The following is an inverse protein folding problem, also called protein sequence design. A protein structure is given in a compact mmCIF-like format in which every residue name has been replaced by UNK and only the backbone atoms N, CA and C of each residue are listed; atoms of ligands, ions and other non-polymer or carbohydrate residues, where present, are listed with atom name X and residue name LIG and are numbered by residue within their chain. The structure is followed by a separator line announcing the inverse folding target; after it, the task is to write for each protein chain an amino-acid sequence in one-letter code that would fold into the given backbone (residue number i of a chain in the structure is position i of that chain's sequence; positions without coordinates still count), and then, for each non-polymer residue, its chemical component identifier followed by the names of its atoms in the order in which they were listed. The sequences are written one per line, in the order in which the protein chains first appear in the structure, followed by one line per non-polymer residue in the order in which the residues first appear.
data_IF_493877529427
#
_entry.id   IF_493877529427
#
_cell.length_a   1.000
_cell.length_b   1.000
_cell.length_c   1.000
_cell.angle_alpha   90.00
_cell.angle_beta   90.00
_cell.angle_gamma   90.00
#
_symmetry.space_group_name_H-M   'P 1'
#
loop_
_entity.id
_entity.type
_entity.pdbx_description
1 polymer ?
#
# COMPACT_ATOMS: atom_id res chain seq x y z
N UNK A 1 -22.88 -2.81 -23.96
CA UNK A 1 -22.08 -1.71 -25.31
C UNK A 1 -20.43 -1.61 -24.96
N UNK A 2 -19.76 -2.40 -25.14
CA UNK A 2 -18.15 -2.83 -25.06
C UNK A 2 -17.53 -0.93 -24.98
N UNK A 3 -17.52 -0.30 -23.53
CA UNK A 3 -16.54 0.63 -24.13
C UNK A 3 -15.33 0.43 -24.82
N UNK A 4 -15.05 0.77 -25.59
CA UNK A 4 -13.88 0.81 -26.63
C UNK A 4 -13.10 1.64 -25.50
N UNK A 5 -12.20 0.95 -25.45
CA UNK A 5 -11.01 1.78 -23.93
C UNK A 5 -10.55 3.69 -24.57
N UNK A 6 -11.27 4.12 -23.71
CA UNK A 6 -10.25 5.90 -24.06
C UNK A 6 -8.97 5.60 -24.04
N UNK A 7 -8.37 5.90 -25.10
CA UNK A 7 -7.31 5.98 -25.81
C UNK A 7 -6.17 7.32 -25.11
N UNK A 8 -5.69 7.41 -24.02
CA UNK A 8 -5.33 8.11 -23.52
C UNK A 8 -4.78 9.21 -24.43
N UNK A 9 -4.41 10.72 -24.49
CA UNK A 9 -4.09 11.28 -25.26
C UNK A 9 -2.46 11.49 -24.99
N UNK A 10 -1.70 11.66 -26.36
CA UNK A 10 -0.07 12.00 -26.01
C UNK A 10 0.16 12.63 -24.69
N UNK A 11 -0.04 13.54 -24.18
CA UNK A 11 -0.06 14.39 -22.75
C UNK A 11 -0.06 13.81 -22.14
N UNK A 12 -1.39 12.82 -21.37
CA UNK A 12 -1.89 11.76 -20.61
C UNK A 12 -0.46 10.60 -20.54
N UNK A 13 -0.32 10.12 -21.81
CA UNK A 13 0.64 8.98 -21.85
C UNK A 13 2.01 9.61 -21.53
N UNK A 14 2.39 10.36 -21.79
CA UNK A 14 3.84 10.94 -21.59
C UNK A 14 3.61 11.34 -19.77
N UNK A 15 2.99 11.56 -19.26
CA UNK A 15 2.23 12.24 -17.62
C UNK A 15 2.54 11.20 -17.16
N UNK A 16 1.51 9.61 -17.73
CA UNK A 16 1.94 8.46 -17.18
C UNK A 16 3.53 7.64 -16.90
N UNK A 17 3.75 7.53 -18.13
CA UNK A 17 5.16 7.46 -18.15
C UNK A 17 6.12 7.73 -17.38
N UNK A 18 6.40 9.02 -17.20
CA UNK A 18 7.03 9.84 -15.81
C UNK A 18 6.69 9.57 -14.94
N UNK A 19 5.58 9.51 -14.44
CA UNK A 19 4.80 9.10 -12.84
C UNK A 19 5.01 7.45 -12.79
N UNK A 20 5.14 6.36 -13.62
CA UNK A 20 5.63 5.35 -13.43
C UNK A 20 6.96 4.88 -13.54
N UNK A 21 7.24 6.16 -14.07
CA UNK A 21 9.16 5.84 -13.82
C UNK A 21 9.45 5.95 -12.54
N UNK A 22 9.12 7.51 -11.92
CA UNK A 22 9.11 8.03 -10.81
C UNK A 22 9.35 6.76 -9.86
N UNK A 23 8.23 6.41 -9.46
CA UNK A 23 7.84 4.61 -9.05
C UNK A 23 8.56 3.96 -8.83
N UNK A 24 8.77 3.67 -10.13
CA UNK A 24 10.25 2.60 -10.30
C UNK A 24 12.00 3.10 -10.43
N UNK A 25 11.85 4.36 -10.18
CA UNK A 25 13.15 4.49 -10.13
C UNK A 25 13.84 4.57 -8.29
N UNK A 26 12.08 5.29 -7.86
CA UNK A 26 12.73 4.93 -6.14
C UNK A 26 12.73 3.66 -5.76
N UNK A 27 11.95 3.03 -5.99
CA UNK A 27 12.00 1.73 -5.86
C UNK A 27 13.18 0.98 -5.97
N UNK A 28 13.83 1.25 -7.22
CA UNK A 28 15.04 0.94 -7.51
C UNK A 28 16.72 1.10 -6.38
N UNK A 29 15.87 2.66 -5.98
CA UNK A 29 17.58 2.99 -5.22
C UNK A 29 17.56 2.84 -3.58
N UNK A 30 15.96 3.07 -3.63
CA UNK A 30 15.36 3.18 -1.58
C UNK A 30 15.93 1.68 -1.29
N UNK A 31 16.66 1.53 0.05
CA UNK A 31 16.60 0.16 0.70
C UNK A 31 15.54 -0.18 1.11
N UNK A 32 15.78 -2.15 1.02
CA UNK A 32 14.43 -2.55 1.72
C UNK A 32 13.33 -2.16 0.41
N UNK A 33 13.47 -2.27 -0.54
CA UNK A 33 12.27 -2.29 -1.27
C UNK A 33 11.98 -3.51 -2.26
N UNK A 34 11.19 -3.92 -2.54
CA UNK A 34 10.78 -5.33 -3.43
C UNK A 34 10.85 -4.38 -4.44
N UNK A 35 11.51 -6.00 -5.08
CA UNK A 35 12.13 -6.01 -6.45
C UNK A 35 11.31 -5.35 -7.28
N UNK A 36 11.44 -4.30 -8.58
CA UNK A 36 10.73 -4.38 -9.41
C UNK A 36 10.52 -4.88 -11.02
N UNK A 37 9.34 -5.60 -10.42
CA UNK A 37 9.08 -7.10 -11.86
C UNK A 37 8.77 -6.68 -13.14
N UNK A 38 8.18 -5.34 -13.17
CA UNK A 38 7.44 -4.57 -14.72
C UNK A 38 7.32 -3.23 -14.35
N UNK A 39 7.44 -2.19 -15.48
CA UNK A 39 6.79 -0.72 -15.21
C UNK A 39 5.61 -1.37 -16.74
N UNK A 40 4.32 -0.62 -16.85
CA UNK A 40 3.62 -0.20 -18.13
C UNK A 40 2.64 1.06 -18.03
N UNK A 41 2.50 1.35 -19.09
CA UNK A 41 1.55 2.61 -19.37
C UNK A 41 0.38 2.03 -19.98
N UNK A 42 0.24 0.63 -20.27
CA UNK A 42 -1.21 0.25 -20.10
C UNK A 42 -2.09 0.44 -19.45
N UNK A 43 -3.21 0.71 -19.36
CA UNK A 43 -4.61 1.37 -18.93
C UNK A 43 -5.13 0.19 -18.24
N UNK A 44 -5.43 -0.19 -17.05
CA UNK A 44 -5.99 -1.43 -15.94
C UNK A 44 -7.23 -0.84 -15.55
N UNK A 45 -8.41 -1.12 -15.69
CA UNK A 45 -9.58 -0.44 -14.97
C UNK A 45 -10.00 1.08 -14.89
N UNK A 46 -9.61 1.54 -13.59
CA UNK A 46 -9.10 2.70 -13.09
C UNK A 46 -7.52 3.39 -13.17
N UNK A 47 -6.53 2.29 -13.20
CA UNK A 47 -5.07 2.53 -13.33
C UNK A 47 -4.62 3.21 -14.64
N UNK A 48 -4.15 4.42 -14.59
CA UNK A 48 -3.51 5.12 -16.52
C UNK A 48 -1.91 3.97 -16.59
N UNK A 49 -1.09 3.63 -15.59
CA UNK A 49 -0.38 2.87 -15.47
C UNK A 49 0.21 2.06 -14.07
N UNK A 50 0.90 1.27 -14.46
CA UNK A 50 1.53 0.06 -13.23
C UNK A 50 2.91 0.14 -12.96
N UNK A 51 3.53 0.32 -11.57
CA UNK A 51 4.35 -0.21 -11.28
C UNK A 51 4.78 -1.46 -10.59
N UNK A 52 5.04 -2.77 -10.92
CA UNK A 52 4.63 -3.81 -10.50
C UNK A 52 5.75 -4.44 -9.78
N UNK A 53 5.88 -4.18 -8.15
CA UNK A 53 6.76 -4.94 -7.56
C UNK A 53 6.41 -6.38 -6.37
N UNK A 54 7.47 -6.96 -6.44
CA UNK A 54 7.03 -8.58 -5.90
C UNK A 54 8.05 -8.60 -5.33
N UNK A 55 7.26 -8.89 -3.89
CA UNK A 55 8.54 -9.42 -2.79
C UNK A 55 9.24 -10.60 -3.46
N UNK A 56 10.68 -10.76 -2.98
CA UNK A 56 11.28 -11.63 -3.03
C UNK A 56 10.90 -13.04 -2.00
N UNK A 57 10.35 -12.74 -0.93
CA UNK A 57 10.06 -13.63 -0.07
C UNK A 57 8.99 -13.24 1.15
N UNK A 58 7.79 -14.16 1.14
CA UNK A 58 6.50 -13.86 2.02
C UNK A 58 7.25 -12.89 3.68
N UNK A 59 6.51 -11.83 3.30
CA UNK A 59 6.64 -11.02 4.70
C UNK A 59 5.44 -11.21 5.30
N UNK A 60 6.07 -11.98 7.04
CA UNK A 60 5.20 -12.03 7.84
C UNK A 60 5.20 -10.65 8.84
N UNK A 61 5.85 -9.76 8.44
CA UNK A 61 5.71 -8.81 9.53
C UNK A 61 7.24 -7.39 8.78
N UNK A 62 6.34 -6.48 8.91
CA UNK A 62 7.13 -4.99 7.93
C UNK A 62 7.76 -4.42 9.20
N UNK A 63 9.47 -4.24 8.88
CA UNK A 63 9.85 -2.92 9.83
C UNK A 63 9.21 -1.74 9.29
N UNK A 64 10.13 -0.32 9.96
CA UNK A 64 10.33 0.53 10.00
C UNK A 64 11.14 1.03 8.51
N UNK A 65 11.56 0.67 8.46
CA UNK A 65 12.78 0.88 7.03
C UNK A 65 11.73 0.82 6.11
N UNK A 66 11.31 -0.68 5.75
CA UNK A 66 10.76 -0.96 5.09
C UNK A 66 8.97 -0.19 4.59
N UNK A 67 8.35 0.22 6.07
CA UNK A 67 7.32 1.25 5.95
C UNK A 67 7.46 2.54 5.46
N UNK A 68 8.95 3.02 5.34
CA UNK A 68 8.96 4.47 5.26
C UNK A 68 9.58 4.46 3.63
N UNK A 69 10.13 2.96 2.97
CA UNK A 69 10.78 3.39 1.78
C UNK A 69 9.32 2.88 1.27
N UNK A 70 8.15 2.42 1.17
CA UNK A 70 7.09 2.39 0.81
C UNK A 70 6.63 3.86 0.70
N UNK A 71 6.01 4.74 1.37
CA UNK A 71 5.95 5.84 1.69
C UNK A 71 6.78 6.88 0.50
N UNK A 72 8.27 6.53 0.36
CA UNK A 72 8.89 7.58 -0.32
C UNK A 72 8.47 6.59 -1.82
N UNK A 73 8.11 5.49 -2.13
CA UNK A 73 8.60 5.27 -3.58
C UNK A 73 6.50 5.40 -4.27
N UNK A 74 5.85 5.75 -2.92
CA UNK A 74 4.74 5.99 -3.50
C UNK A 74 4.59 8.00 -3.83
N UNK A 75 5.26 8.06 -3.52
CA UNK A 75 5.81 9.93 -4.07
C UNK A 75 6.22 9.77 -5.33
N UNK A 76 6.91 9.11 -5.26
CA UNK A 76 7.82 8.66 -6.87
C UNK A 76 7.26 9.60 -7.90
N UNK A 77 5.87 9.13 -7.94
CA UNK A 77 4.74 9.74 -9.60
C UNK A 77 4.73 11.20 -9.16
N UNK A 78 4.35 11.48 -8.52
CA UNK A 78 3.67 12.55 -8.13
C UNK A 78 5.25 14.03 -8.57
N UNK A 79 6.26 13.32 -7.61
CA UNK A 79 7.66 14.28 -8.14
C UNK A 79 8.14 14.40 -9.24
N UNK A 80 8.38 13.05 -9.81
CA UNK A 80 8.33 13.17 -11.72
C UNK A 80 7.14 13.86 -12.40
N UNK A 81 5.99 13.76 -12.20
CA UNK A 81 4.95 14.88 -12.68
C UNK A 81 5.61 16.10 -12.39
N UNK A 82 6.29 17.01 -11.22
CA UNK A 82 6.22 18.14 -10.95
C UNK A 82 7.76 18.80 -11.46
N UNK A 83 8.44 17.38 -11.47
CA UNK A 83 10.20 17.61 -12.24
C UNK A 83 10.20 17.70 -13.88
N UNK A 84 9.58 17.37 -14.39
CA UNK A 84 9.40 16.57 -15.40
C UNK A 84 8.41 17.24 -16.59
N UNK A 85 7.01 17.26 -16.08
CA UNK A 85 5.53 17.85 -16.54
C UNK A 85 5.66 19.27 -16.22
N UNK A 86 5.63 19.55 -15.21
CA UNK A 86 5.68 20.60 -14.48
C UNK A 86 3.95 20.82 -14.57
N UNK A 87 3.69 19.99 -14.07
CA UNK A 87 2.44 19.61 -13.79
C UNK A 87 1.63 19.07 -12.02
N UNK A 88 0.29 19.00 -12.11
CA UNK A 88 0.48 17.84 -10.85
C UNK A 88 -1.19 17.44 -10.97
N UNK A 89 -1.36 16.34 -11.48
CA UNK A 89 -2.71 15.67 -11.73
C UNK A 89 -3.51 14.82 -10.43
N UNK A 90 -4.79 14.69 -11.09
CA UNK A 90 -5.43 13.86 -9.79
C UNK A 90 -5.14 12.10 -9.92
N UNK A 91 -4.15 11.94 -10.85
CA UNK A 91 -3.37 10.76 -11.17
C UNK A 91 -2.85 10.42 -9.61
N UNK A 92 -1.93 10.82 -9.35
CA UNK A 92 -1.51 10.39 -7.62
C UNK A 92 -2.38 10.78 -6.40
N UNK A 93 -3.67 10.61 -6.66
CA UNK A 93 -4.11 10.79 -5.58
C UNK A 93 -4.41 9.57 -4.54
N UNK A 94 -4.45 8.80 -5.07
CA UNK A 94 -4.32 7.23 -4.17
C UNK A 94 -3.12 6.85 -3.83
N UNK A 95 -2.15 7.47 -4.37
CA UNK A 95 -0.77 7.28 -3.80
C UNK A 95 -0.23 8.76 -1.93
N UNK A 96 -1.19 9.38 -2.50
CA UNK A 96 -0.73 10.31 -1.68
C UNK A 96 -1.95 9.92 -0.60
N UNK A 97 -3.61 9.40 -0.70
CA UNK A 97 -3.88 8.57 0.24
C UNK A 97 -3.51 7.34 1.26
N UNK A 98 -2.88 6.14 0.46
CA UNK A 98 -2.14 5.27 0.77
C UNK A 98 -0.55 5.53 1.70
N UNK A 99 0.23 6.97 1.09
CA UNK A 99 1.28 7.23 2.06
C UNK A 99 0.83 7.64 3.54
N UNK A 100 -0.12 8.69 3.09
CA UNK A 100 -0.87 9.40 4.48
C UNK A 100 -1.40 8.55 5.53
N UNK A 101 -2.32 7.53 4.88
CA UNK A 101 -2.42 6.09 5.68
C UNK A 101 -1.27 5.40 6.75
N UNK A 102 -0.35 5.06 5.83
CA UNK A 102 0.68 4.14 5.97
C UNK A 102 1.65 5.08 7.29
N UNK A 103 1.65 6.23 7.23
CA UNK A 103 2.29 7.20 7.71
C UNK A 103 1.34 7.31 9.15
N UNK A 104 0.28 7.61 8.84
CA UNK A 104 -0.76 7.25 10.21
C UNK A 104 -0.56 5.92 11.23
N UNK A 105 -0.89 5.17 10.59
CA UNK A 105 -0.56 3.55 10.93
C UNK A 105 0.86 3.41 11.49
N UNK A 106 1.61 3.90 10.81
CA UNK A 106 3.03 3.67 11.98
C UNK A 106 3.32 4.56 13.22
N UNK A 107 2.88 5.54 13.45
CA UNK A 107 2.61 6.47 14.00
C UNK A 107 1.53 6.09 15.39
N UNK A 108 0.34 5.96 15.09
CA UNK A 108 -1.06 5.15 16.05
C UNK A 108 -1.06 4.12 16.61
N UNK A 109 -0.35 3.24 15.41
CA UNK A 109 -0.68 1.46 15.55
C UNK A 109 0.28 0.84 15.88
N UNK A 110 1.65 1.44 15.58
CA UNK A 110 2.81 0.40 15.22
C UNK A 110 3.71 0.92 16.10
N UNK A 111 3.37 2.15 16.96
CA UNK A 111 4.23 2.59 17.70
C UNK A 111 5.40 2.86 17.06
N UNK A 112 6.37 3.20 16.24
CA UNK A 112 7.39 3.81 15.49
C UNK A 112 7.61 5.05 15.15
N UNK A 113 6.81 5.56 16.16
CA UNK A 113 7.71 7.10 16.35
C UNK A 113 8.01 7.27 17.43
N UNK A 114 9.40 7.83 17.62
CA UNK A 114 10.29 8.02 19.03
C UNK A 114 9.51 9.54 20.02
N UNK A 115 8.81 9.94 19.38
CA UNK A 115 8.47 11.26 19.91
C UNK A 115 7.14 10.65 20.62
N UNK A 116 6.46 9.85 20.36
CA UNK A 116 4.76 9.46 21.05
C UNK A 116 4.98 7.76 21.72
N UNK A 117 6.22 7.25 21.18
CA UNK A 117 6.74 6.17 22.02
C UNK A 117 5.96 5.03 21.73
N UNK A 118 5.80 3.92 22.42
CA UNK A 118 5.39 2.19 22.30
C UNK A 118 4.06 2.29 22.59
N UNK A 119 3.04 3.00 21.92
CA UNK A 119 1.43 3.21 22.61
C UNK A 119 0.96 2.91 21.32
N UNK A 120 -0.60 2.78 21.75
CA UNK A 120 -1.63 2.75 20.50
C UNK A 120 -2.47 4.05 20.73
N UNK A 121 -2.44 4.62 19.90
CA UNK A 121 -3.42 5.64 20.09
C UNK A 121 -4.76 5.45 18.87
N UNK A 122 -4.91 4.51 17.79
CA UNK A 122 -5.49 4.90 16.91
C UNK A 122 -7.10 4.52 17.65
N UNK A 123 -8.36 4.93 17.30
CA UNK A 123 -9.62 4.72 17.86
C UNK A 123 -10.22 2.87 17.35
N UNK A 124 -10.74 2.51 18.50
CA UNK A 124 -11.17 1.21 17.78
C UNK A 124 -12.52 1.57 16.70
N UNK A 125 -12.19 1.53 15.73
CA UNK A 125 -13.66 2.06 14.39
C UNK A 125 -14.55 0.60 14.04
N UNK A 126 -14.45 -0.36 15.35
CA UNK A 126 -15.32 -1.66 15.04
C UNK A 126 -16.11 -1.83 15.82
N UNK A 127 -16.51 -0.81 16.76
CA UNK A 127 -17.80 -0.81 17.36
C UNK A 127 -18.79 0.01 16.73
N UNK A 128 -18.98 -0.27 15.85
CA UNK A 128 -20.61 -0.22 15.09
C UNK A 128 -21.48 -1.64 16.23
N UNK A 129 -21.90 -0.91 17.12
CA UNK A 129 -23.13 -1.61 17.60
C UNK A 129 -24.23 -1.15 17.13
N UNK A 130 -25.09 -1.97 16.35
CA UNK A 130 -26.74 -1.65 15.76
C UNK A 130 -27.29 -1.10 16.41
N UNK A 131 -27.39 0.59 15.91
CA UNK A 131 -28.62 1.36 16.13
C UNK A 131 -28.54 1.97 17.52
N UNK A 132 -27.53 2.92 17.98
CA UNK A 132 -26.83 3.36 19.07
C UNK A 132 -25.55 4.27 18.74
N UNK A 133 -26.37 5.78 18.37
CA UNK A 133 -25.21 6.67 18.52
C UNK A 133 -24.46 6.80 19.97
N UNK A 134 -23.25 5.95 19.83
CA UNK A 134 -22.70 5.90 21.20
C UNK A 134 -21.86 7.48 20.81
N UNK A 135 -21.91 7.63 21.76
CA UNK A 135 -20.66 9.26 21.94
C UNK A 135 -19.60 8.73 22.23
N UNK A 136 -18.45 8.72 20.76
CA UNK A 136 -17.23 8.84 21.00
C UNK A 136 -16.59 9.20 21.83
N UNK A 137 -16.29 8.47 23.02
CA UNK A 137 -15.43 9.14 23.97
C UNK A 137 -13.84 9.56 23.42
N UNK A 138 -13.56 10.39 23.18
CA UNK A 138 -12.50 10.85 22.40
C UNK A 138 -11.32 9.96 23.98
N UNK A 139 -10.40 8.89 23.65
CA UNK A 139 -9.59 8.36 24.29
C UNK A 139 -8.39 9.35 24.39
N UNK A 140 -8.31 9.81 23.33
CA UNK A 140 -6.47 10.63 22.97
C UNK A 140 -7.04 12.60 23.20
N UNK A 141 -5.81 12.87 23.91
CA UNK A 141 -6.10 14.25 24.27
C UNK A 141 -5.75 15.00 22.69
N UNK A 142 -6.56 16.32 22.70
CA UNK A 142 -5.77 17.30 21.69
C UNK A 142 -4.91 17.63 21.43
N UNK A 143 -3.83 17.75 22.82
CA UNK A 143 -2.42 17.82 22.85
C UNK A 143 -1.82 16.33 22.02
N UNK A 144 -1.96 15.60 22.69
CA UNK A 144 -1.36 14.19 21.46
C UNK A 144 -1.61 14.29 20.48
N UNK A 145 -3.00 14.60 20.17
CA UNK A 145 -3.30 14.40 18.46
C UNK A 145 -2.36 15.19 17.56
N UNK A 146 -2.59 16.59 17.98
CA UNK A 146 -1.27 17.31 17.39
C UNK A 146 -0.14 17.01 17.31
N UNK A 147 0.52 16.25 18.25
CA UNK A 147 1.60 15.77 18.50
C UNK A 147 1.77 14.42 17.38
N UNK A 148 0.50 13.43 17.02
CA UNK A 148 -0.05 12.79 16.11
C UNK A 148 0.91 13.44 15.01
N UNK A 149 -0.47 14.31 14.50
CA UNK A 149 -0.75 15.29 13.23
C UNK A 149 1.08 15.52 13.37
N UNK A 150 1.60 16.45 13.80
CA UNK A 150 3.34 16.62 13.75
C UNK A 150 4.56 15.74 12.99
N UNK A 151 4.55 14.55 13.92
CA UNK A 151 5.44 13.09 13.65
C UNK A 151 4.40 13.04 12.29
N UNK A 152 3.39 12.24 11.81
CA UNK A 152 3.18 12.18 10.54
C UNK A 152 3.48 12.95 9.26
N UNK A 153 3.23 14.14 9.68
CA UNK A 153 3.59 14.99 8.89
C UNK A 153 5.31 14.88 8.78
N UNK A 154 6.08 15.03 9.07
CA UNK A 154 7.85 15.00 9.32
C UNK A 154 7.80 13.85 8.67
N UNK A 155 7.04 11.88 9.26
CA UNK A 155 7.64 11.41 8.32
C UNK A 155 7.08 11.76 6.54
N UNK A 156 6.11 12.29 6.20
CA UNK A 156 5.58 12.61 4.71
C UNK A 156 6.45 13.56 4.62
N UNK A 157 6.90 14.86 5.10
CA UNK A 157 7.81 15.20 4.37
C UNK A 157 9.21 15.18 4.47
N UNK A 158 9.72 14.24 4.83
CA UNK A 158 11.19 13.54 5.08
C UNK A 158 10.86 12.64 3.85
N UNK A 159 9.92 11.60 3.83
CA UNK A 159 9.86 10.96 2.74
C UNK A 159 9.82 11.33 1.49
N UNK A 160 9.34 12.32 1.26
CA UNK A 160 8.86 13.33 -0.07
C UNK A 160 10.19 14.08 -0.64
N UNK A 161 11.20 14.57 0.40
CA UNK A 161 12.49 14.96 0.31
C UNK A 161 13.18 13.78 -0.74
N UNK A 162 13.38 12.92 0.07
CA UNK A 162 14.01 11.53 -0.22
C UNK A 162 14.14 11.16 -1.65
N UNK A 163 12.98 11.06 -1.56
CA UNK A 163 12.20 10.71 -3.01
C UNK A 163 12.77 11.87 -4.15
N UNK A 164 12.19 13.29 -3.57
CA UNK A 164 12.83 14.16 -4.74
C UNK A 164 14.07 14.44 -4.91
N UNK A 165 15.34 14.33 -3.86
CA UNK A 165 16.46 14.26 -4.35
C UNK A 165 16.81 12.83 -5.45
N UNK A 166 16.51 11.71 -4.95
CA UNK A 166 16.77 10.42 -6.01
C UNK A 166 16.44 10.81 -7.54
N UNK A 167 15.19 11.55 -7.61
CA UNK A 167 14.73 11.80 -8.73
C UNK A 167 15.60 13.17 -9.53
N UNK A 168 15.59 13.92 -8.80
CA UNK A 168 16.62 15.18 -9.19
C UNK A 168 17.99 14.72 -9.68
N UNK A 169 18.56 13.99 -8.81
CA UNK A 169 20.04 13.14 -9.25
C UNK A 169 19.90 12.16 -10.00
N UNK A 170 18.65 11.67 -10.78
CA UNK A 170 18.88 10.64 -11.83
C UNK A 170 17.93 10.74 -12.70
N UNK A 171 18.08 12.08 -13.22
CA UNK A 171 17.26 12.71 -14.63
C UNK A 171 17.25 11.83 -15.60
N UNK A 172 18.86 11.63 -16.09
CA UNK A 172 18.92 10.74 -17.25
C UNK A 172 18.20 9.07 -17.17
N UNK A 173 18.07 8.48 -15.93
CA UNK A 173 17.29 7.40 -15.97
C UNK A 173 16.05 7.80 -16.46
N UNK A 174 15.58 8.68 -15.70
CA UNK A 174 14.07 9.01 -15.67
C UNK A 174 13.41 9.49 -17.16
N UNK A 175 14.73 10.13 -17.91
CA UNK A 175 13.93 10.17 -19.39
C UNK A 175 14.26 8.83 -20.08
N UNK A 176 14.90 7.62 -19.45
CA UNK A 176 15.35 6.65 -20.42
C UNK A 176 14.22 6.03 -20.40
N UNK A 177 13.54 5.40 -19.01
CA UNK A 177 12.61 4.70 -18.69
C UNK A 177 11.45 5.22 -19.35
N UNK A 178 11.41 7.17 -19.07
CA UNK A 178 10.22 7.37 -19.77
C UNK A 178 9.99 6.90 -21.41
N UNK A 179 10.81 6.90 -21.63
CA UNK A 179 10.95 6.99 -23.39
C UNK A 179 10.68 5.59 -23.67
N UNK A 180 11.59 4.38 -23.06
CA UNK A 180 10.75 3.41 -23.07
C UNK A 180 9.71 2.38 -23.06
N UNK A 181 9.33 3.47 -22.17
CA UNK A 181 7.55 3.24 -21.82
C UNK A 181 6.49 3.75 -23.34
N UNK A 182 6.86 4.95 -23.70
CA UNK A 182 6.30 5.55 -24.29
C UNK A 182 6.53 4.47 -25.89
N UNK A 183 7.48 4.24 -26.11
CA UNK A 183 8.05 3.18 -27.34
C UNK A 183 7.41 1.67 -27.20
N UNK A 184 7.65 1.17 -26.22
CA UNK A 184 6.76 -0.37 -25.68
C UNK A 184 5.78 -0.65 -24.95
N UNK A 185 5.72 0.51 -24.28
CA UNK A 185 4.13 0.49 -23.13
C UNK A 185 4.32 -0.01 -22.49
N UNK A 186 5.60 -1.52 -22.22
CA UNK A 186 5.59 -2.24 -20.68
C UNK A 186 7.30 -2.49 -20.80
N UNK A 187 7.87 -2.31 -19.90
CA UNK A 187 9.30 -2.72 -19.41
C UNK A 187 9.83 -3.63 -18.46
N UNK A 188 10.27 -4.61 -18.68
CA UNK A 188 10.55 -5.73 -17.45
C UNK A 188 11.90 -5.40 -16.42
N UNK A 189 11.78 -6.06 -15.95
CA UNK A 189 13.01 -6.16 -14.80
C UNK A 189 14.80 -6.14 -15.67
N UNK A 190 14.62 -6.60 -16.30
CA UNK A 190 16.04 -6.53 -17.17
C UNK A 190 16.26 -5.59 -18.02
N UNK A 191 15.27 -4.99 -18.26
CA UNK A 191 15.15 -3.15 -19.16
C UNK A 191 15.12 -2.27 -18.21
N UNK A 192 14.61 -2.54 -16.93
CA UNK A 192 14.91 -1.42 -15.78
C UNK A 192 16.39 -1.67 -15.47
N UNK A 193 17.09 -2.93 -15.02
CA UNK A 193 18.34 -2.80 -15.03
C UNK A 193 19.60 -2.48 -15.86
N UNK A 194 19.16 -2.10 -17.28
CA UNK A 194 19.95 -1.83 -17.93
C UNK A 194 20.16 -0.38 -18.02
N UNK A 195 19.11 0.27 -17.45
CA UNK A 195 18.94 1.52 -17.24
C UNK A 195 19.13 2.24 -15.97
N UNK A 196 19.18 1.53 -15.14
CA UNK A 196 19.95 1.55 -14.02
C UNK A 196 21.60 1.69 -14.15
N UNK A 197 21.99 0.95 -14.35
CA UNK A 197 23.46 0.58 -15.16
C UNK A 197 23.61 1.57 -15.62
N UNK A 198 23.32 2.52 -16.65
CA UNK A 198 23.54 3.40 -17.45
C UNK A 198 23.37 3.60 -19.18
N UNK A 199 23.33 1.76 -19.24
CA UNK A 199 22.80 1.20 -20.52
C UNK A 199 21.49 1.66 -20.90
N UNK A 200 21.54 1.70 -22.47
CA UNK A 200 20.41 1.97 -22.96
C UNK A 200 19.44 0.39 -22.86
N UNK A 201 18.14 0.73 -22.98
CA UNK A 201 17.53 -0.66 -22.40
C UNK A 201 17.55 -1.42 -23.34
N UNK A 202 17.69 -3.20 -23.20
CA UNK A 202 17.81 -4.10 -24.62
C UNK A 202 16.15 -3.83 -25.13
N UNK A 203 16.16 -4.26 -26.35
CA UNK A 203 14.52 -4.08 -27.25
C UNK A 203 13.89 -5.74 -26.68
N UNK A 204 12.59 -5.31 -26.08
CA UNK A 204 11.54 -5.94 -25.37
C UNK A 204 11.69 -7.76 -26.46
N UNK A 205 11.63 -8.72 -25.67
CA UNK A 205 12.23 -10.27 -26.18
C UNK A 205 10.52 -10.14 -27.21
N UNK A 206 11.10 -9.85 -28.46
CA UNK A 206 9.40 -10.37 -29.53
C UNK A 206 8.75 -12.05 -29.05
N UNK A 207 7.88 -11.30 -28.21
CA UNK A 207 7.11 -12.37 -28.60
C UNK A 207 6.51 -13.06 -29.96
N UNK A 208 6.84 -14.24 -30.09
CA UNK A 208 6.67 -14.90 -31.49
C UNK A 208 5.21 -14.65 -31.70
N UNK A 209 4.42 -13.54 -32.05
CA UNK A 209 3.22 -13.62 -32.90
C UNK A 209 3.24 -15.28 -33.81
N UNK A 210 2.58 -16.25 -33.70
CA UNK A 210 2.26 -17.12 -34.24
C UNK A 210 1.66 -16.59 -35.64
N UNK A 211 2.58 -16.61 -36.57
CA UNK A 211 1.92 -16.14 -37.55
C UNK A 211 0.62 -17.48 -37.95
N UNK A 212 -0.01 -16.91 -38.32
CA UNK A 212 -1.47 -17.51 -38.78
C UNK A 212 -0.93 -17.94 -39.99
N UNK A 213 -0.61 -18.88 -40.21
CA UNK A 213 -0.32 -19.41 -41.36
C UNK A 213 -1.83 -20.24 -41.85
N UNK A 214 -2.15 -19.43 -42.82
CA UNK A 214 -2.94 -19.94 -43.80
C UNK A 214 -2.93 -21.01 -44.60
N UNK A 215 -3.29 -21.88 -44.58
CA UNK A 215 -3.29 -23.44 -44.92
C UNK A 215 -4.92 -23.62 -45.17
N UNK A 216 -4.95 -23.27 -46.26
CA UNK A 216 -6.12 -23.75 -46.91
C UNK A 216 -5.90 -24.93 -47.30
N UNK A 217 -6.65 -25.87 -46.94
CA UNK A 217 -6.52 -27.41 -47.29
C UNK A 217 -7.59 -28.17 -46.24
N UNK A 218 -8.70 -28.30 -46.93
CA UNK A 218 -10.03 -28.65 -46.58
C UNK A 218 -9.75 -30.39 -46.73
N UNK A 219 -10.01 -31.13 -45.24
CA UNK A 219 -9.87 -32.49 -45.07
C UNK A 219 -11.20 -32.88 -44.06
N UNK A 220 -12.50 -33.26 -44.76
CA UNK A 220 -13.41 -34.13 -43.93
C UNK A 220 -13.15 -35.18 -42.87
N UNK A 221 -12.85 -35.00 -41.78
CA UNK A 221 -13.03 -36.46 -41.52
C UNK A 221 -14.19 -36.72 -39.87
N UNK A 222 -15.54 -36.89 -39.92
CA UNK A 222 -16.52 -37.81 -39.04
C UNK A 222 -16.13 -37.18 -37.84
N UNK A 223 -17.54 -36.98 -37.22
CA UNK A 223 -17.99 -36.76 -35.59
C UNK A 223 -17.94 -38.02 -35.04
N UNK A 224 -17.03 -38.08 -33.77
CA UNK A 224 -17.64 -39.19 -32.81
C UNK A 224 -17.77 -38.63 -31.73
N UNK A 225 -19.45 -38.78 -31.19
CA UNK A 225 -19.63 -38.38 -30.04
C UNK A 225 -19.29 -38.89 -28.82
N UNK A 226 -19.15 -38.71 -27.85
CA UNK A 226 -18.20 -39.17 -26.22
C UNK A 226 -19.10 -37.98 -25.42
N UNK A 227 -20.11 -39.36 -25.07
CA UNK A 227 -20.94 -38.97 -23.86
C UNK A 227 -20.67 -38.60 -22.64
N UNK A 228 -21.39 -37.32 -21.74
CA UNK A 228 -20.82 -37.43 -20.61
C UNK A 228 -21.56 -38.47 -19.61
N UNK A 229 -21.09 -38.58 -18.50
CA UNK A 229 -21.64 -39.32 -18.02
C UNK A 229 -22.27 -38.52 -16.33
N UNK A 230 -23.12 -38.38 -17.00
CA UNK A 230 -24.39 -37.57 -15.33
C UNK A 230 -24.26 -38.54 -14.02
N UNK A 231 -24.15 -37.48 -12.94
CA UNK A 231 -23.85 -38.33 -11.92
C UNK A 231 -25.14 -37.51 -10.74
N UNK A 232 -26.43 -37.96 -10.67
CA UNK A 232 -27.58 -37.21 -9.82
C UNK A 232 -26.76 -37.43 -8.52
N UNK A 233 -26.96 -36.56 -7.71
CA UNK A 233 -27.06 -37.34 -6.13
C UNK A 233 -28.08 -35.97 -5.61
N UNK A 234 -28.93 -36.25 -4.94
CA UNK A 234 -29.78 -36.40 -4.10
C UNK A 234 -29.84 -35.88 -3.01
N UNK A 235 -31.03 -34.40 -2.82
CA UNK A 235 -31.79 -33.63 -1.72
C UNK A 235 -31.70 -34.34 -0.54
N UNK A 236 -31.36 -33.81 0.56
CA UNK A 236 -31.84 -34.25 1.63
C UNK A 236 -32.47 -33.12 2.44
N UNK A 237 -33.75 -32.91 2.49
CA UNK A 237 -34.30 -31.79 3.73
C UNK A 237 -34.96 -32.48 5.11
N UNK A 238 -34.37 -31.97 5.76
CA UNK A 238 -35.14 -32.01 7.00
C UNK A 238 -34.88 -30.83 8.16
N UNK A 239 -36.27 -30.14 8.21
CA UNK A 239 -37.02 -29.96 9.02
C UNK A 239 -36.68 -29.30 10.99
N UNK A 240 -37.25 -28.23 10.91
CA UNK A 240 -37.88 -28.41 12.34
C UNK A 240 -37.05 -28.56 14.29
N UNK A 241 -37.58 -27.20 14.51
CA UNK A 241 -37.37 -26.87 15.85
C UNK A 241 -38.32 -27.99 16.86
N UNK A 242 -38.37 -28.30 18.01
CA UNK A 242 -38.65 -26.44 18.66
C UNK A 242 -38.13 -26.62 20.55
N UNK A 243 -38.45 -25.76 20.67
CA UNK A 243 -38.32 -24.79 21.99
C UNK A 243 -38.47 -26.06 23.55
N UNK A 244 -37.90 -25.96 24.76
CA UNK A 244 -38.06 -25.57 26.21
C UNK A 244 -37.16 -24.98 27.12
N UNK A 245 -36.98 -23.69 27.09
CA UNK A 245 -37.35 -23.47 28.84
C UNK A 245 -36.56 -24.14 29.84
N UNK A 246 -36.15 -23.64 30.74
CA UNK A 246 -35.53 -24.14 32.07
C UNK A 246 -34.78 -22.52 32.99
N UNK A 247 -35.36 -22.09 33.80
CA UNK A 247 -35.15 -21.03 34.66
C UNK A 247 -34.17 -21.48 35.71
N UNK A 248 -33.00 -21.07 36.17
CA UNK A 248 -32.24 -21.14 37.10
C UNK A 248 -31.73 -19.70 37.52
N UNK A 249 -32.16 -19.33 38.98
CA UNK A 249 -31.26 -18.68 39.97
C UNK A 249 -30.15 -18.35 39.90
N UNK A 250 -30.34 -16.88 40.60
CA UNK A 250 -28.97 -16.47 40.73
C UNK A 250 -27.85 -17.21 42.09
N UNK A 251 -26.73 -16.62 42.09
CA UNK A 251 -25.78 -16.90 43.58
C UNK A 251 -24.66 -15.47 42.70
N UNK A 252 -24.95 -14.27 43.40
CA UNK A 252 -23.96 -13.43 43.54
C UNK A 252 -22.76 -13.86 44.10
N UNK A 253 -21.22 -13.77 44.39
CA UNK A 253 -20.22 -13.77 45.76
C UNK A 253 -19.71 -12.25 45.89
N UNK A 254 -19.87 -12.17 47.22
CA UNK A 254 -18.89 -10.36 48.19
C UNK A 254 -18.00 -10.17 46.91
N UNK A 255 -17.55 -8.98 47.92
CA UNK A 255 -16.51 -8.28 47.87
C UNK A 255 -15.66 -9.05 48.90
N UNK A 256 -14.29 -9.06 48.61
CA UNK A 256 -12.89 -9.58 49.44
C UNK A 256 -11.52 -8.27 48.76
N UNK A 257 -11.55 -7.64 49.75
CA UNK A 257 -10.32 -6.96 49.78
C UNK A 257 -9.38 -6.56 49.39
N UNK A 258 -9.06 -5.40 48.83
CA UNK A 258 -7.83 -4.87 48.21
C UNK A 258 -6.52 -4.13 49.33
N UNK A 259 -5.63 -4.41 49.23
CA UNK A 259 -4.42 -4.13 50.13
C UNK A 259 -4.02 -3.06 49.64
N UNK A 260 -4.36 -1.97 50.49
CA UNK A 260 -3.53 -0.57 50.35
C UNK A 260 -1.86 -0.84 50.66
N UNK A 261 -1.15 0.24 50.42
CA UNK A 261 -0.18 0.51 50.52
C UNK A 261 1.12 0.18 49.80
N UNK A 262 1.74 0.69 49.02
CA UNK A 262 3.12 0.93 48.02
C UNK A 262 3.20 2.15 47.40
N UNK A 263 2.79 3.68 47.99
CA UNK A 263 3.01 5.00 47.38
C UNK A 263 3.02 5.89 48.37
N UNK A 264 4.09 5.60 49.19
CA UNK A 264 4.11 6.75 50.19
C UNK A 264 5.78 6.65 51.11
N UNK A 265 6.36 6.86 50.11
CA UNK A 265 7.74 6.86 50.15
C UNK A 265 9.07 7.01 49.38
N UNK A 266 8.45 8.19 49.05
CA UNK A 266 9.49 8.97 47.89
C UNK A 266 9.70 10.75 47.88
N UNK A 267 9.18 11.59 49.24
CA UNK A 267 8.77 12.79 49.02
C UNK A 267 9.53 13.32 50.34
N UNK A 268 10.67 13.37 50.16
CA UNK A 268 11.32 14.18 51.20
C UNK A 268 13.05 14.08 50.93
N UNK A 269 13.62 14.63 50.37
CA UNK A 269 15.07 14.77 50.31
C UNK A 269 15.37 15.57 49.22
N UNK A 270 14.74 16.70 49.06
CA UNK A 270 15.78 17.80 48.45
C UNK A 270 15.26 19.08 48.79
N UNK A 271 15.69 19.77 50.19
CA UNK A 271 16.18 20.56 51.19
C UNK A 271 17.35 20.80 51.69
N UNK A 272 18.49 21.09 50.83
CA UNK A 272 20.33 21.43 50.96
C UNK A 272 20.81 21.65 50.45
N UNK A 273 20.82 22.61 49.39
CA UNK A 273 22.25 23.56 49.19
C UNK A 273 21.71 24.41 48.32
N UNK A 274 21.84 25.86 49.08
CA UNK A 274 22.57 27.31 48.42
C UNK A 274 23.40 27.57 49.20
N UNK A 275 24.16 27.53 48.65
CA UNK A 275 25.49 28.62 48.72
C UNK A 275 25.23 30.22 48.43
N UNK A 276 25.26 31.11 49.66
CA UNK A 276 25.58 32.61 49.39
C UNK A 276 26.41 32.79 48.60
N UNK A 277 26.25 33.71 47.43
CA UNK A 277 27.04 34.91 47.17
C UNK A 277 26.52 35.56 46.09
#
# INVERSE_FOLDING_TARGET
AERKGMAMNEEERKNTAYHESGHALVARLMPKSDPVHKVTIIPRGRALGLTMQLPAEDHYSYDKQYLLTRIAILFGGRIAEEVFMHQMTTGASNDFERATQMARDMVMRYGMSDALGPMVYAENENEVFLGRSVTQTKHVSEETMRKVDAEVRRIIDEQYAIARKLIEENQDKMHKMAKALLEWETIDAAQIDDIMDGRDPRPPKQLHKKAAKKDDDVIDAEATEIKEPVSEASSETVSETPAASGAGEEKKPEASDAPKSAIEELADDDKKDQPNK
#
